data_IF_272927538474
#
_entry.id   IF_272927538474
#
_cell.length_a   1.000
_cell.length_b   1.000
_cell.length_c   1.000
_cell.angle_alpha   90.00
_cell.angle_beta   90.00
_cell.angle_gamma   90.00
#
_symmetry.space_group_name_H-M   'P 1'
#
loop_
_entity.id
_entity.type
_entity.pdbx_description
1 polymer ?
#
# COMPACT_ATOMS: atom_id res chain seq x y z
N UNK A 1 10.84 -33.87 -8.33
CA UNK A 1 10.14 -32.49 -8.77
C UNK A 1 10.41 -31.83 -10.28
N UNK A 2 9.80 -32.47 -11.26
CA UNK A 2 10.18 -32.08 -12.28
C UNK A 2 9.75 -30.71 -12.63
N UNK A 3 10.90 -30.34 -13.15
CA UNK A 3 10.75 -28.97 -14.07
C UNK A 3 10.94 -28.83 -15.19
N UNK A 4 10.34 -28.19 -16.13
CA UNK A 4 10.19 -27.64 -17.07
C UNK A 4 10.92 -26.08 -17.59
N UNK A 5 12.04 -25.80 -18.42
CA UNK A 5 12.70 -24.74 -18.58
C UNK A 5 11.96 -24.19 -20.10
N UNK A 6 11.83 -22.93 -19.99
CA UNK A 6 11.01 -22.22 -20.99
C UNK A 6 11.81 -21.26 -21.88
N UNK A 7 12.05 -20.81 -22.89
CA UNK A 7 12.54 -20.11 -23.65
C UNK A 7 11.49 -19.69 -24.78
N UNK A 8 11.30 -18.29 -24.74
CA UNK A 8 11.01 -16.98 -25.90
C UNK A 8 11.86 -15.32 -26.21
N UNK A 9 11.38 -15.67 -26.85
CA UNK A 9 12.55 -14.66 -28.08
C UNK A 9 11.13 -13.58 -27.56
N UNK A 10 12.36 -12.32 -27.26
CA UNK A 10 11.72 -10.98 -27.09
C UNK A 10 12.83 -10.01 -27.93
N UNK A 11 11.85 -9.63 -29.18
CA UNK A 11 12.12 -8.87 -30.18
C UNK A 11 12.71 -7.48 -29.96
N UNK A 12 11.89 -7.00 -28.64
CA UNK A 12 12.89 -5.49 -28.24
C UNK A 12 14.06 -5.80 -27.68
N UNK A 13 13.98 -6.48 -26.80
CA UNK A 13 15.65 -7.04 -26.23
C UNK A 13 16.61 -7.46 -27.21
N UNK A 14 15.98 -7.88 -28.41
CA UNK A 14 16.42 -9.24 -29.24
C UNK A 14 17.49 -10.28 -28.37
N UNK A 15 16.81 -10.76 -27.46
CA UNK A 15 17.28 -11.27 -26.39
C UNK A 15 16.28 -12.75 -26.21
N UNK A 16 16.56 -13.41 -26.07
CA UNK A 16 15.74 -14.77 -25.37
C UNK A 16 15.65 -14.76 -23.73
N UNK A 17 14.56 -14.58 -23.61
CA UNK A 17 14.14 -14.76 -21.73
C UNK A 17 13.44 -16.27 -21.95
N UNK A 18 14.51 -16.51 -20.65
CA UNK A 18 14.77 -17.74 -19.70
C UNK A 18 13.33 -18.13 -18.53
N UNK A 19 12.62 -19.03 -18.30
CA UNK A 19 11.95 -19.34 -17.49
C UNK A 19 11.95 -20.68 -16.78
N UNK A 20 12.48 -21.04 -15.81
CA UNK A 20 11.77 -22.40 -14.95
C UNK A 20 10.69 -22.16 -14.41
N UNK A 21 9.97 -23.23 -14.91
CA UNK A 21 8.70 -23.10 -13.73
C UNK A 21 8.08 -25.25 -13.72
N UNK A 22 7.63 -25.47 -12.66
CA UNK A 22 7.20 -26.29 -12.35
C UNK A 22 5.73 -26.72 -13.26
N UNK A 23 4.58 -25.92 -13.88
CA UNK A 23 3.64 -25.56 -14.73
C UNK A 23 4.10 -26.69 -15.41
N UNK A 24 2.78 -27.59 -15.95
CA UNK A 24 2.77 -28.36 -17.03
C UNK A 24 2.43 -27.96 -18.36
N UNK A 25 2.56 -28.38 -19.25
CA UNK A 25 2.27 -27.58 -20.39
C UNK A 25 1.50 -27.70 -21.45
N UNK A 26 0.52 -28.44 -20.90
CA UNK A 26 -1.14 -28.42 -21.02
C UNK A 26 -1.81 -27.53 -20.42
N UNK A 27 -1.53 -27.05 -19.39
CA UNK A 27 -2.01 -25.92 -18.30
C UNK A 27 -1.69 -24.87 -18.95
N UNK A 28 -0.34 -24.15 -19.18
CA UNK A 28 0.11 -23.00 -19.76
C UNK A 28 1.09 -22.58 -20.87
N UNK A 29 0.65 -22.48 -21.96
CA UNK A 29 2.00 -22.52 -22.86
C UNK A 29 3.62 -21.22 -22.50
N UNK A 30 4.23 -21.21 -23.52
CA UNK A 30 5.65 -20.64 -23.44
C UNK A 30 5.19 -18.91 -23.14
N UNK A 31 4.41 -18.43 -24.03
CA UNK A 31 3.65 -17.15 -24.04
C UNK A 31 2.91 -16.60 -22.59
N UNK A 32 2.20 -17.67 -21.86
CA UNK A 32 1.40 -17.44 -20.98
C UNK A 32 2.21 -17.19 -19.83
N UNK A 33 3.24 -18.45 -19.28
CA UNK A 33 4.67 -18.01 -18.72
C UNK A 33 4.94 -16.81 -18.55
N UNK A 34 5.21 -16.32 -19.89
CA UNK A 34 6.00 -15.06 -20.10
C UNK A 34 4.92 -13.84 -19.58
N UNK A 35 3.90 -14.25 -19.98
CA UNK A 35 2.94 -13.05 -19.06
C UNK A 35 2.92 -12.75 -17.81
N UNK A 36 2.95 -14.03 -17.49
CA UNK A 36 2.54 -14.14 -15.86
C UNK A 36 3.51 -13.95 -14.93
N UNK A 37 5.52 -14.67 -15.68
CA UNK A 37 6.20 -13.83 -15.28
C UNK A 37 6.52 -12.19 -15.09
N UNK A 38 5.54 -11.36 -16.39
CA UNK A 38 5.31 -9.97 -16.31
C UNK A 38 4.92 -9.71 -15.25
N UNK A 39 3.93 -10.44 -14.37
CA UNK A 39 2.88 -9.89 -13.35
C UNK A 39 3.56 -9.70 -12.05
N UNK A 40 5.22 -10.76 -12.22
CA UNK A 40 6.02 -9.90 -11.15
C UNK A 40 6.39 -8.45 -10.94
N UNK A 41 6.27 -7.84 -11.96
CA UNK A 41 6.74 -6.50 -11.69
C UNK A 41 5.74 -5.93 -10.77
N UNK A 42 4.53 -6.32 -10.70
CA UNK A 42 3.08 -6.02 -10.21
C UNK A 42 3.34 -6.03 -8.38
N UNK A 43 4.48 -6.88 -7.86
CA UNK A 43 5.18 -6.89 -6.41
C UNK A 43 6.31 -5.75 -6.55
N UNK A 44 7.10 -5.32 -7.49
CA UNK A 44 7.76 -4.41 -7.34
C UNK A 44 7.06 -3.25 -7.32
N UNK A 45 5.74 -2.81 -7.81
CA UNK A 45 5.05 -1.61 -7.93
C UNK A 45 4.50 -1.35 -6.38
N UNK A 46 4.20 -2.67 -5.98
CA UNK A 46 2.72 -3.06 -4.67
C UNK A 46 4.38 -2.35 -3.86
N UNK A 47 5.68 -2.90 -3.47
CA UNK A 47 6.01 -2.30 -2.85
C UNK A 47 6.96 -1.18 -2.48
N UNK A 48 7.11 -0.54 -4.04
CA UNK A 48 7.23 0.91 -4.10
C UNK A 48 5.88 1.59 -3.75
N UNK A 49 4.94 1.47 -3.86
CA UNK A 49 3.86 2.12 -3.57
C UNK A 49 4.02 2.00 -2.10
N UNK A 50 4.25 1.23 -0.94
CA UNK A 50 4.44 0.29 0.28
C UNK A 50 5.20 1.80 0.92
N UNK A 51 6.63 2.09 0.37
CA UNK A 51 7.15 2.92 0.64
C UNK A 51 6.94 4.25 0.63
N UNK A 52 6.97 4.71 -0.80
CA UNK A 52 7.08 5.93 -1.42
C UNK A 52 5.27 6.75 -1.11
N UNK A 53 3.96 5.67 -0.96
CA UNK A 53 2.94 6.50 -0.92
C UNK A 53 2.42 6.31 0.88
N UNK A 54 2.95 4.91 1.43
CA UNK A 54 2.59 4.46 2.91
C UNK A 54 3.50 4.66 3.82
N UNK A 55 4.67 5.10 3.43
CA UNK A 55 5.47 5.69 4.32
C UNK A 55 6.33 4.07 5.45
N UNK A 56 6.05 3.23 4.60
CA UNK A 56 6.95 2.17 4.98
C UNK A 56 8.38 2.50 5.69
N UNK A 57 9.38 3.05 4.41
CA UNK A 57 10.81 3.47 4.52
C UNK A 57 11.23 5.01 5.49
N UNK A 58 10.02 5.65 6.12
CA UNK A 58 10.04 6.35 7.05
C UNK A 58 10.05 6.39 8.61
N UNK A 59 10.48 5.35 8.92
CA UNK A 59 9.91 4.57 10.12
C UNK A 59 11.76 4.63 11.01
N UNK A 60 11.53 5.85 11.51
CA UNK A 60 12.94 6.02 12.47
C UNK A 60 12.92 5.95 13.86
N UNK A 61 12.63 4.75 14.14
CA UNK A 61 12.49 4.28 15.29
C UNK A 61 13.50 3.03 15.57
N UNK A 62 14.33 2.48 16.63
CA UNK A 62 14.89 0.93 16.82
C UNK A 62 13.58 0.12 17.79
N UNK A 63 12.13 0.75 18.28
CA UNK A 63 11.78 -0.16 18.55
C UNK A 63 10.55 -1.12 17.68
N UNK A 64 10.95 -2.41 18.58
CA UNK A 64 10.34 -3.12 17.42
C UNK A 64 9.16 -3.67 17.42
N UNK A 65 8.21 -3.36 18.65
CA UNK A 65 6.85 -2.87 18.81
C UNK A 65 6.54 -1.79 17.60
N UNK A 66 7.10 -0.21 18.09
CA UNK A 66 6.75 0.42 16.89
C UNK A 66 6.50 -0.07 15.48
N UNK A 67 8.20 -0.76 15.13
CA UNK A 67 8.33 -0.82 13.95
C UNK A 67 6.96 -1.82 13.14
N UNK A 68 7.06 -3.27 13.99
CA UNK A 68 5.52 -3.84 13.74
C UNK A 68 4.25 -3.22 13.60
N UNK A 69 3.79 -2.43 14.33
CA UNK A 69 2.77 -1.48 14.38
C UNK A 69 2.60 -0.79 12.60
N UNK A 70 3.55 -0.07 12.42
CA UNK A 70 4.00 0.76 11.27
C UNK A 70 3.62 0.04 10.21
N UNK A 71 4.35 -1.19 10.27
CA UNK A 71 4.17 -2.35 8.83
C UNK A 71 2.85 -2.59 9.01
N UNK A 72 2.14 -2.72 9.65
CA UNK A 72 0.66 -3.31 9.86
C UNK A 72 -0.40 -2.22 9.29
N UNK A 73 0.00 -0.86 9.68
CA UNK A 73 -0.27 -0.12 9.36
C UNK A 73 -0.39 0.42 7.81
N UNK A 74 0.85 0.05 7.18
CA UNK A 74 0.99 0.19 5.44
C UNK A 74 0.76 -0.63 5.21
N UNK A 75 0.34 -2.03 6.00
CA UNK A 75 -0.42 -2.77 5.02
C UNK A 75 -1.95 -2.62 4.92
N UNK A 76 -2.03 -2.29 5.97
CA UNK A 76 -3.83 -1.79 6.46
C UNK A 76 -4.50 -0.90 5.25
N UNK A 77 -3.15 0.24 5.10
CA UNK A 77 -3.32 1.55 4.48
C UNK A 77 -3.44 1.29 2.77
N UNK A 78 -2.30 -0.02 2.45
CA UNK A 78 -2.58 -0.42 0.93
C UNK A 78 -4.01 -1.58 0.73
N UNK A 79 -3.92 -1.95 1.81
CA UNK A 79 -5.69 -2.99 1.12
C UNK A 79 -6.76 -2.05 1.05
N UNK A 80 -7.01 -1.01 1.86
CA UNK A 80 -8.19 -0.25 2.59
C UNK A 80 -7.36 1.02 0.48
N UNK A 81 -6.44 1.42 0.22
CA UNK A 81 -6.68 2.47 -1.05
C UNK A 81 -6.39 1.44 -2.26
N UNK A 82 -6.24 -0.08 -2.09
CA UNK A 82 -6.43 -1.31 -3.31
C UNK A 82 -8.09 -1.86 -3.71
N UNK A 83 -8.67 -1.32 -2.73
CA UNK A 83 -10.27 -1.25 -2.85
C UNK A 83 -10.50 -0.43 -3.73
N UNK A 84 -10.67 1.34 -2.36
CA UNK A 84 -10.91 2.22 -3.53
C UNK A 84 -10.75 2.47 -4.92
N UNK A 85 -9.44 2.10 -5.41
CA UNK A 85 -8.51 2.04 -6.54
C UNK A 85 -9.47 1.49 -7.36
N UNK A 86 -9.67 -0.14 -7.07
CA UNK A 86 -10.64 -1.06 -8.09
C UNK A 86 -12.06 -0.72 -8.00
N UNK A 87 -12.99 -0.10 -6.72
CA UNK A 87 -13.94 0.72 -6.74
C UNK A 87 -14.09 1.86 -7.92
N UNK A 88 -13.50 2.82 -8.12
CA UNK A 88 -13.21 3.80 -8.87
C UNK A 88 -12.68 3.81 -10.20
N UNK A 89 -11.24 2.68 -10.24
CA UNK A 89 -11.40 2.28 -12.13
C UNK A 89 -12.30 1.32 -12.69
N UNK A 90 -13.13 0.87 -11.92
CA UNK A 90 -14.31 -0.17 -12.23
C UNK A 90 -15.61 0.74 -12.72
N UNK A 91 -15.83 1.67 -11.93
CA UNK A 91 -17.07 2.71 -11.57
C UNK A 91 -16.44 3.89 -13.84
N UNK A 92 -15.48 3.60 -14.03
CA UNK A 92 -14.93 4.51 -15.26
C UNK A 92 -15.51 4.03 -16.25
N UNK A 93 -16.27 4.44 -17.38
CA UNK A 93 -17.22 3.91 -18.86
C UNK A 93 -15.71 3.80 -19.74
N UNK A 94 -15.15 4.73 -19.76
CA UNK A 94 -13.88 4.79 -21.07
C UNK A 94 -13.17 4.07 -20.55
N UNK A 95 -12.65 3.31 -21.95
CA UNK A 95 -11.66 1.80 -21.32
C UNK A 95 -10.73 2.18 -21.58
N UNK A 96 -9.87 3.60 -22.69
CA UNK A 96 -8.96 4.18 -22.24
C UNK A 96 -8.19 4.74 -21.23
N UNK A 97 -9.28 5.35 -20.96
CA UNK A 97 -9.08 5.84 -19.38
C UNK A 97 -8.77 4.87 -18.18
N UNK A 98 -9.76 3.70 -18.16
CA UNK A 98 -9.06 2.35 -17.53
C UNK A 98 -8.22 2.08 -17.59
N UNK A 99 -7.21 1.84 -19.03
CA UNK A 99 -5.62 0.84 -19.14
C UNK A 99 -5.09 2.58 -18.51
N UNK A 100 -4.90 3.91 -18.48
CA UNK A 100 -4.27 4.49 -17.74
C UNK A 100 -4.40 4.61 -16.14
N UNK A 101 -5.39 4.88 -15.72
CA UNK A 101 -5.54 4.62 -14.36
C UNK A 101 -4.95 3.63 -13.36
N UNK A 102 -3.42 4.02 -13.33
CA UNK A 102 -2.42 3.33 -12.80
C UNK A 102 -2.23 3.58 -11.05
N UNK A 103 -1.82 2.58 -10.32
CA UNK A 103 -1.94 2.12 -9.11
C UNK A 103 -1.02 3.16 -8.68
N UNK A 104 -0.24 3.79 -9.31
CA UNK A 104 1.26 4.76 -8.52
C UNK A 104 0.57 6.10 -8.88
N UNK A 105 -0.17 6.70 -9.47
CA UNK A 105 -0.71 7.91 -9.82
C UNK A 105 -1.88 8.12 -8.64
N UNK A 106 -2.49 6.60 -8.83
CA UNK A 106 -3.94 6.35 -7.56
C UNK A 106 -3.58 6.68 -5.95
N UNK A 107 -2.08 6.22 -5.70
CA UNK A 107 -1.49 6.19 -4.34
C UNK A 107 -1.19 7.55 -3.97
N UNK A 108 -0.24 8.13 -4.82
CA UNK A 108 -0.56 9.86 -4.77
C UNK A 108 -1.67 10.86 -4.66
N UNK A 109 -2.65 10.33 -5.44
CA UNK A 109 -4.03 11.08 -5.34
C UNK A 109 -4.44 10.72 -4.09
N UNK A 110 -4.89 8.92 -3.76
CA UNK A 110 -5.21 8.70 -2.09
C UNK A 110 -4.56 9.19 -1.12
N UNK A 111 -2.99 9.64 -1.00
CA UNK A 111 -2.50 9.92 -0.01
C UNK A 111 -3.05 11.58 0.10
N UNK A 112 -2.76 12.03 -0.65
CA UNK A 112 -3.18 13.34 -0.31
C UNK A 112 -4.20 14.01 -0.16
N UNK A 113 -5.46 12.71 -0.40
CA UNK A 113 -7.04 13.37 -0.15
C UNK A 113 -7.55 11.88 1.33
N UNK A 114 -6.85 11.27 1.86
CA UNK A 114 -7.17 10.58 3.15
C UNK A 114 -7.74 11.27 3.79
N UNK A 115 -7.76 12.27 4.16
CA UNK A 115 -8.30 13.44 5.09
C UNK A 115 -9.68 13.48 5.12
N UNK A 116 -9.77 14.18 3.61
CA UNK A 116 -11.30 13.79 3.22
C UNK A 116 -12.23 12.70 3.30
N UNK A 117 -11.49 11.85 2.60
CA UNK A 117 -12.39 10.78 2.63
C UNK A 117 -12.42 9.98 4.10
N UNK A 118 -11.48 10.11 5.25
CA UNK A 118 -11.91 10.12 6.49
C UNK A 118 -12.92 10.96 7.01
N UNK A 119 -13.14 12.28 6.83
CA UNK A 119 -14.17 13.15 7.11
C UNK A 119 -15.51 12.76 6.64
N UNK A 120 -15.62 11.99 5.24
CA UNK A 120 -16.63 12.09 4.70
C UNK A 120 -17.56 10.55 5.60
N UNK A 121 -16.01 9.71 6.00
CA UNK A 121 -16.47 8.35 6.90
C UNK A 121 -17.12 8.91 8.16
N UNK A 122 -16.95 9.45 8.91
CA UNK A 122 -17.06 10.04 10.01
C UNK A 122 -18.22 10.94 9.93
N UNK A 123 -18.47 11.46 8.90
CA UNK A 123 -20.03 12.26 8.94
C UNK A 123 -20.88 11.22 9.02
N UNK A 124 -20.85 10.55 8.57
CA UNK A 124 -21.95 9.10 8.66
C UNK A 124 -22.22 8.30 10.00
N UNK A 125 -20.91 8.70 11.23
CA UNK A 125 -21.58 8.41 11.73
C UNK A 125 -21.79 9.78 13.11
N UNK A 126 -22.09 9.51 14.28
CA UNK A 126 -22.54 10.46 15.07
C UNK A 126 -21.89 11.46 15.71
N UNK A 127 -21.88 12.62 14.87
CA UNK A 127 -21.00 13.77 15.36
C UNK A 127 -20.52 14.02 17.02
N UNK A 128 -21.15 13.15 18.36
CA UNK A 128 -20.63 13.50 19.06
C UNK A 128 -19.75 12.30 19.37
N UNK A 129 -19.95 11.15 18.88
CA UNK A 129 -18.89 9.76 18.55
C UNK A 129 -17.46 10.11 17.50
N UNK A 130 -17.81 11.07 16.53
CA UNK A 130 -16.61 11.45 15.98
C UNK A 130 -15.74 12.58 16.87
N UNK A 131 -16.45 13.55 17.64
CA UNK A 131 -15.51 14.71 18.40
C UNK A 131 -14.88 13.70 19.79
N UNK A 132 -15.58 12.65 20.14
CA UNK A 132 -14.74 11.71 21.05
C UNK A 132 -13.99 11.03 20.91
N UNK A 133 -14.05 10.54 19.62
CA UNK A 133 -13.06 9.68 18.92
C UNK A 133 -11.80 10.82 18.39
N UNK A 134 -12.11 11.89 18.36
CA UNK A 134 -11.19 12.45 17.51
C UNK A 134 -10.15 13.27 19.44
N UNK A 135 -10.95 13.04 20.46
CA UNK A 135 -9.98 13.93 21.49
C UNK A 135 -9.53 12.43 22.09
N UNK A 136 -10.05 11.41 21.78
CA UNK A 136 -9.28 10.45 22.67
C UNK A 136 -8.06 9.63 22.01
N UNK A 137 -8.09 10.66 20.33
CA UNK A 137 -6.98 10.25 19.58
C UNK A 137 -5.81 11.61 19.86
N UNK A 138 -6.30 12.73 20.14
CA UNK A 138 -5.36 13.96 20.35
C UNK A 138 -4.91 13.66 21.87
N UNK A 139 -5.40 13.14 23.06
CA UNK A 139 -5.25 12.91 24.49
C UNK A 139 -4.16 11.88 24.38
N UNK A 140 -4.34 10.71 23.58
CA UNK A 140 -3.57 9.40 23.32
C UNK A 140 -2.08 9.73 22.71
N UNK A 141 -2.19 11.13 21.50
CA UNK A 141 -1.07 11.10 20.71
C UNK A 141 -0.54 11.84 21.27
N UNK A 142 -1.37 13.02 21.62
CA UNK A 142 -0.49 14.42 22.24
C UNK A 142 0.74 14.00 23.54
N UNK A 143 0.55 12.93 24.18
CA UNK A 143 1.21 12.93 25.17
C UNK A 143 3.00 12.44 24.84
N UNK A 144 3.92 12.78 25.54
CA UNK A 144 5.54 13.02 24.43
C UNK A 144 5.90 11.30 25.70
N UNK A 145 5.66 10.23 24.27
CA UNK A 145 6.06 9.00 24.89
C UNK A 145 7.65 8.95 25.92
N UNK A 146 8.35 9.71 25.80
CA UNK A 146 9.08 9.29 26.95
C UNK A 146 8.79 10.53 28.17
N UNK A 147 8.27 9.51 28.84
CA UNK A 147 7.91 9.54 30.20
C UNK A 147 8.55 9.66 31.35
N UNK A 148 9.71 9.39 31.06
CA UNK A 148 10.72 9.60 31.98
C UNK A 148 12.01 11.23 31.92
N UNK A 149 11.34 12.13 30.71
CA UNK A 149 11.64 13.00 30.27
C UNK A 149 11.47 13.93 31.17
N UNK A 150 12.70 14.87 32.00
CA UNK A 150 12.11 15.97 33.10
C UNK A 150 11.68 17.22 32.38
N UNK A 151 10.81 17.66 32.72
CA UNK A 151 9.92 18.28 32.08
C UNK A 151 9.96 19.80 32.56
N UNK A 152 10.91 20.99 31.96
CA UNK A 152 10.36 22.53 32.26
C UNK A 152 9.52 22.88 33.19
N UNK A 153 8.17 23.02 32.83
CA UNK A 153 7.17 22.94 32.70
C UNK A 153 6.26 21.89 33.77
N UNK A 154 7.03 20.99 34.34
CA UNK A 154 6.44 20.23 35.70
C UNK A 154 5.81 20.77 36.50
N UNK A 155 6.50 21.80 37.01
CA UNK A 155 6.26 22.56 38.14
C UNK A 155 4.93 23.25 38.44
N UNK A 156 4.58 23.75 36.84
CA UNK A 156 3.55 24.55 36.52
C UNK A 156 2.20 23.76 36.45
N UNK A 157 1.78 22.35 36.35
CA UNK A 157 0.85 22.03 36.10
C UNK A 157 0.48 21.29 37.76
N UNK A 158 -0.28 21.66 38.67
CA UNK A 158 -1.37 21.46 39.85
C UNK A 158 -1.95 20.19 39.62
#
# INVERSE_FOLDING_TARGET
>A
MHVRLVATYNCTEKKYHIYITNIQKDVLDVNDIAKLYGARWEIELLFKELKSGYALDEIDTKNVQIISAFIWTSILTLIVSKRLHNFVKNSLVDAEKKVRYTQLLWSKIFTSNILDLLILLLKNCDGKRVFETLMRVYISQGLDPHVNRKRFRAQWVE
#
